data_IF_919671468460
#
_entry.id   IF_919671468460
#
_cell.length_a   1.000
_cell.length_b   1.000
_cell.length_c   1.000
_cell.angle_alpha   90.00
_cell.angle_beta   90.00
_cell.angle_gamma   90.00
#
_symmetry.space_group_name_H-M   'P 1'
#
loop_
_entity.id
_entity.type
_entity.pdbx_description
1 polymer ?
#
# COMPACT_ATOMS: atom_id res chain seq x y z
N UNK A 1 5.56 6.87 24.74
CA UNK A 1 4.32 6.04 23.88
C UNK A 1 4.03 5.06 24.87
N UNK A 2 2.83 4.35 24.64
CA UNK A 2 2.09 3.47 25.25
C UNK A 2 2.74 1.99 24.36
N UNK A 3 2.64 0.82 25.09
CA UNK A 3 3.54 0.11 24.14
C UNK A 3 2.70 -1.66 24.62
N UNK A 4 2.32 -2.42 24.09
CA UNK A 4 1.93 -3.78 24.42
C UNK A 4 2.53 -4.50 23.31
N UNK A 5 3.01 -6.18 23.51
CA UNK A 5 3.69 -6.70 22.80
C UNK A 5 2.64 -7.43 21.51
N UNK A 6 3.03 -7.30 20.62
CA UNK A 6 2.57 -7.14 19.19
C UNK A 6 2.24 -9.35 19.12
N UNK A 7 0.83 -9.69 18.80
CA UNK A 7 0.55 -10.98 18.42
C UNK A 7 0.93 -10.99 17.19
N UNK A 8 1.48 -12.85 17.07
CA UNK A 8 1.72 -13.09 16.25
C UNK A 8 1.10 -12.83 14.65
N UNK A 9 1.44 -12.56 13.49
CA UNK A 9 0.50 -12.06 12.65
C UNK A 9 -0.08 -13.40 11.67
N UNK A 10 0.43 -14.29 11.98
CA UNK A 10 -0.40 -16.07 11.57
C UNK A 10 -0.72 -16.61 12.78
N UNK A 11 -1.25 -17.38 13.11
CA UNK A 11 -1.62 -18.46 14.36
C UNK A 11 -1.29 -19.53 13.26
N UNK A 12 0.34 -19.49 14.43
CA UNK A 12 0.75 -20.65 14.47
C UNK A 12 0.14 -22.02 14.42
N UNK A 13 -0.05 -21.96 15.95
CA UNK A 13 -1.07 -23.30 16.01
C UNK A 13 -2.02 -23.98 15.48
N UNK A 14 -2.51 -23.46 14.00
CA UNK A 14 -3.22 -23.67 13.03
C UNK A 14 -2.47 -24.09 11.75
N UNK A 15 -0.63 -23.54 11.99
CA UNK A 15 0.12 -23.96 10.95
C UNK A 15 -0.82 -25.12 9.63
N UNK A 16 -0.33 -26.20 10.47
CA UNK A 16 -1.18 -27.84 9.79
C UNK A 16 -2.01 -27.80 9.31
N UNK A 17 -2.99 -27.55 10.71
CA UNK A 17 -4.31 -27.21 9.79
C UNK A 17 -4.88 -26.74 8.17
N UNK A 18 -4.24 -25.36 8.52
CA UNK A 18 -4.33 -24.66 7.37
C UNK A 18 -3.22 -25.24 6.22
N UNK A 19 -2.54 -26.12 6.42
CA UNK A 19 -1.74 -26.49 5.48
C UNK A 19 -2.32 -27.76 4.81
N UNK A 20 -2.98 -28.61 5.18
CA UNK A 20 -4.48 -29.71 5.10
C UNK A 20 -5.30 -28.82 4.15
N UNK A 21 -5.82 -27.79 4.51
CA UNK A 21 -6.71 -27.11 3.61
C UNK A 21 -6.05 -26.65 2.48
N UNK A 22 -4.89 -26.01 2.49
CA UNK A 22 -4.16 -25.61 1.01
C UNK A 22 -4.20 -27.07 0.07
N UNK A 23 -3.78 -28.20 0.80
CA UNK A 23 -3.49 -29.44 0.08
C UNK A 23 -4.86 -29.94 -0.31
N UNK A 24 -6.01 -29.77 0.27
CA UNK A 24 -7.20 -30.13 -0.27
C UNK A 24 -7.71 -29.30 -1.59
N UNK A 25 -7.59 -28.35 -1.28
CA UNK A 25 -7.44 -26.99 -2.23
C UNK A 25 -6.85 -27.36 -3.32
N UNK A 26 -5.78 -27.81 -3.41
CA UNK A 26 -5.05 -28.14 -4.64
C UNK A 26 -5.38 -28.88 -5.01
N UNK A 27 -5.20 -29.90 -4.55
CA UNK A 27 -6.20 -31.31 -4.68
C UNK A 27 -7.70 -30.97 -5.52
N UNK A 28 -8.67 -30.62 -4.74
CA UNK A 28 -9.56 -30.53 -5.24
C UNK A 28 -10.07 -29.72 -6.90
N UNK A 29 -8.99 -28.54 -6.84
CA UNK A 29 -8.69 -27.79 -8.56
C UNK A 29 -7.95 -28.51 -9.37
N UNK A 30 -6.91 -29.62 -9.07
CA UNK A 30 -6.57 -29.98 -9.88
C UNK A 30 -7.08 -31.73 -10.42
N UNK A 31 -8.10 -32.19 -9.99
CA UNK A 31 -9.41 -33.30 -9.82
C UNK A 31 -10.31 -32.39 -11.11
N UNK A 32 -9.90 -31.06 -11.41
CA UNK A 32 -10.94 -30.45 -13.02
C UNK A 32 -10.14 -30.27 -14.16
N UNK A 33 -10.78 -31.38 -14.64
CA UNK A 33 -9.68 -31.18 -16.62
C UNK A 33 -9.44 -30.12 -16.88
N UNK A 34 -9.93 -28.74 -16.68
CA UNK A 34 -9.15 -27.25 -17.01
C UNK A 34 -8.01 -26.75 -15.97
N UNK A 35 -7.89 -27.87 -14.77
CA UNK A 35 -6.63 -27.45 -14.12
C UNK A 35 -5.93 -28.01 -14.18
N UNK A 36 -5.43 -29.15 -14.28
CA UNK A 36 -5.12 -30.67 -13.80
C UNK A 36 -3.24 -29.92 -13.47
N UNK A 37 -2.70 -28.81 -13.68
CA UNK A 37 -1.35 -28.51 -13.48
C UNK A 37 -1.40 -26.90 -12.10
N UNK A 38 -2.54 -27.03 -12.09
CA UNK A 38 -3.04 -26.10 -11.14
C UNK A 38 -2.11 -26.07 -9.66
N UNK A 39 -1.14 -25.06 -8.91
CA UNK A 39 -0.43 -25.12 -8.09
C UNK A 39 -0.72 -23.76 -7.31
N UNK A 40 -0.91 -24.04 -5.89
CA UNK A 40 -1.01 -22.72 -5.04
C UNK A 40 0.51 -21.84 -5.01
N UNK A 41 0.62 -20.54 -5.34
CA UNK A 41 1.21 -19.94 -5.14
C UNK A 41 1.98 -19.38 -4.07
N UNK A 42 2.59 -18.99 -3.48
CA UNK A 42 2.96 -17.92 -2.41
C UNK A 42 1.75 -16.91 -1.96
N UNK A 43 1.29 -16.28 -3.49
CA UNK A 43 0.06 -15.21 -2.92
C UNK A 43 -1.02 -16.00 -2.00
N UNK A 44 -1.54 -16.97 -3.17
CA UNK A 44 -2.63 -18.01 -2.57
C UNK A 44 -1.94 -18.68 -0.59
N UNK A 45 -1.12 -19.15 -0.35
CA UNK A 45 -0.44 -20.03 0.83
C UNK A 45 -0.42 -18.94 2.19
N UNK A 46 -0.11 -17.33 1.26
CA UNK A 46 -0.39 -16.60 2.25
C UNK A 46 -1.57 -15.99 3.04
N UNK A 47 -2.44 -16.08 1.93
CA UNK A 47 -4.05 -16.07 2.01
C UNK A 47 -4.47 -16.83 3.21
N UNK A 48 -4.24 -18.76 2.96
CA UNK A 48 -4.61 -19.53 3.24
C UNK A 48 -4.31 -19.07 4.72
N UNK A 49 -2.88 -19.03 5.13
CA UNK A 49 -2.17 -18.58 6.83
C UNK A 49 -2.84 -17.60 7.04
N UNK A 50 -2.94 -16.22 6.54
CA UNK A 50 -4.18 -15.18 7.37
C UNK A 50 -5.49 -15.17 7.21
N UNK A 51 -6.10 -15.55 6.51
CA UNK A 51 -7.75 -15.70 6.75
C UNK A 51 -8.37 -16.16 8.07
N UNK A 52 -9.40 -15.77 8.45
CA UNK A 52 -9.96 -16.76 9.42
C UNK A 52 -10.37 -18.40 9.18
N UNK A 53 -9.80 -18.83 10.09
CA UNK A 53 -10.38 -20.73 9.78
C UNK A 53 -11.62 -20.88 9.25
N UNK A 54 -12.53 -19.99 9.66
CA UNK A 54 -14.32 -20.15 9.48
C UNK A 54 -14.13 -19.92 8.13
N UNK A 55 -12.97 -19.40 7.23
CA UNK A 55 -13.18 -19.37 6.02
C UNK A 55 -12.69 -20.56 5.22
N UNK A 56 -12.01 -21.17 5.33
CA UNK A 56 -11.46 -22.26 5.06
C UNK A 56 -12.67 -23.52 5.28
N UNK A 57 -13.72 -23.44 6.66
CA UNK A 57 -14.64 -24.59 7.04
C UNK A 57 -15.60 -24.78 6.34
N UNK A 58 -16.60 -25.18 6.25
CA UNK A 58 -17.51 -25.89 5.61
C UNK A 58 -18.45 -24.22 5.65
N UNK A 59 -19.12 -23.84 4.03
CA UNK A 59 -19.57 -22.86 4.61
C UNK A 59 -18.77 -21.34 4.27
N UNK A 60 -17.76 -21.67 4.52
CA UNK A 60 -16.72 -20.51 4.56
C UNK A 60 -15.94 -19.94 3.21
N UNK A 61 -15.64 -18.67 2.86
CA UNK A 61 -15.61 -18.26 1.58
C UNK A 61 -14.94 -18.70 0.62
N UNK A 62 -13.65 -19.77 1.03
CA UNK A 62 -12.65 -20.51 0.51
C UNK A 62 -12.96 -21.92 0.35
N UNK A 63 -13.69 -22.34 1.25
CA UNK A 63 -14.33 -23.81 1.65
C UNK A 63 -14.40 -24.61 0.12
N UNK A 64 -14.15 -25.51 0.16
CA UNK A 64 -14.67 -26.68 -0.80
C UNK A 64 -16.03 -27.33 -0.39
N UNK A 65 -17.01 -27.24 0.30
CA UNK A 65 -18.36 -26.68 0.74
C UNK A 65 -18.57 -26.24 0.86
N UNK A 66 -20.35 -25.73 0.58
CA UNK A 66 -20.82 -24.68 0.62
C UNK A 66 -21.39 -24.98 2.28
N UNK A 67 -22.28 -23.96 2.53
CA UNK A 67 -22.82 -24.08 3.62
C UNK A 67 -24.25 -25.44 4.55
N UNK A 68 -24.62 -25.75 3.27
CA UNK A 68 -25.49 -27.49 3.15
C UNK A 68 -24.59 -28.67 2.79
N UNK A 69 -23.20 -28.45 3.06
CA UNK A 69 -22.45 -29.31 3.00
C UNK A 69 -21.96 -30.02 1.39
N UNK A 70 -23.22 -29.06 0.35
CA UNK A 70 -22.25 -29.58 -1.29
C UNK A 70 -21.13 -29.17 -1.36
N UNK A 71 -20.07 -29.60 -2.61
CA UNK A 71 -19.35 -28.96 -3.02
C UNK A 71 -19.16 -28.13 -3.75
N UNK A 72 -18.87 -27.02 -3.50
CA UNK A 72 -18.28 -25.78 -4.41
C UNK A 72 -18.16 -25.74 -5.52
N UNK A 73 -18.61 -25.38 -6.76
CA UNK A 73 -17.76 -25.48 -7.98
C UNK A 73 -16.55 -24.78 -7.86
N UNK A 74 -15.60 -25.85 -8.66
CA UNK A 74 -13.93 -25.27 -8.53
C UNK A 74 -13.65 -24.03 -9.29
N UNK A 75 -14.46 -23.42 -10.20
CA UNK A 75 -14.29 -22.41 -11.33
C UNK A 75 -14.47 -21.02 -10.14
N UNK A 76 -15.65 -21.58 -9.37
CA UNK A 76 -15.98 -20.49 -7.78
C UNK A 76 -14.75 -20.53 -6.48
N UNK A 77 -14.26 -21.67 -6.96
CA UNK A 77 -13.28 -21.23 -5.64
C UNK A 77 -11.61 -21.10 -6.16
N UNK A 78 -11.41 -21.15 -7.53
CA UNK A 78 -10.28 -20.49 -8.35
C UNK A 78 -10.79 -18.96 -8.68
N UNK A 79 -11.68 -18.26 -8.78
CA UNK A 79 -11.92 -16.98 -9.13
C UNK A 79 -12.07 -16.23 -7.77
N UNK A 80 -12.48 -17.24 -6.23
CA UNK A 80 -12.19 -16.98 -5.08
C UNK A 80 -10.70 -16.52 -4.65
N UNK A 81 -10.03 -17.39 -4.92
CA UNK A 81 -8.16 -17.33 -4.42
C UNK A 81 -7.47 -16.41 -5.51
N UNK A 82 -8.36 -16.18 -6.75
CA UNK A 82 -7.36 -15.23 -7.67
C UNK A 82 -7.82 -13.49 -7.21
N UNK A 83 -9.08 -14.04 -6.72
CA UNK A 83 -9.66 -12.36 -6.69
C UNK A 83 -9.44 -11.64 -5.21
N UNK A 84 -8.85 -12.74 -4.40
CA UNK A 84 -7.90 -11.98 -3.19
C UNK A 84 -6.43 -11.27 -3.10
N UNK A 85 -5.92 -12.25 -4.44
CA UNK A 85 -4.52 -11.62 -5.09
C UNK A 85 -5.14 -10.50 -5.44
N UNK A 86 -6.21 -10.23 -6.17
CA UNK A 86 -6.64 -8.81 -6.53
C UNK A 86 -6.60 -7.79 -5.87
N UNK A 87 -7.00 -8.04 -5.02
CA UNK A 87 -6.66 -6.94 -3.73
C UNK A 87 -5.57 -6.44 -3.16
N UNK A 88 -4.43 -7.26 -3.66
CA UNK A 88 -2.71 -7.08 -2.61
C UNK A 88 -2.57 -6.65 -3.74
N UNK A 89 -3.08 -6.67 -5.69
CA UNK A 89 -1.97 -6.79 -6.80
C UNK A 89 -1.25 -4.86 -6.80
N UNK A 90 -1.65 -4.40 -6.49
CA UNK A 90 -0.93 -2.99 -6.20
C UNK A 90 0.37 -2.82 -5.37
N UNK A 91 0.22 -4.32 -4.26
CA UNK A 91 1.76 -4.69 -3.78
C UNK A 91 3.01 -5.13 -4.58
N UNK A 92 2.12 -6.21 -5.54
CA UNK A 92 2.52 -7.38 -5.86
C UNK A 92 3.30 -7.12 -7.42
N UNK A 93 3.25 -5.76 -8.16
CA UNK A 93 3.34 -5.69 -9.37
C UNK A 93 4.85 -4.57 -8.84
N UNK A 94 6.09 -5.07 -9.90
CA UNK A 94 7.33 -4.71 -10.00
C UNK A 94 6.71 -3.00 -11.21
N UNK A 95 7.55 -1.98 -11.23
CA UNK A 95 7.50 -0.98 -12.08
C UNK A 95 7.68 -1.73 -13.58
N UNK A 96 7.05 -1.19 -14.59
CA UNK A 96 6.73 -1.40 -15.90
C UNK A 96 8.18 -1.42 -16.13
N UNK A 97 8.92 -0.48 -15.93
CA UNK A 97 10.46 -0.65 -16.35
C UNK A 97 11.37 -1.57 -15.77
N UNK A 98 11.15 -2.80 -14.78
CA UNK A 98 11.54 -4.10 -14.77
C UNK A 98 11.37 -4.73 -15.50
N UNK A 99 10.68 -4.62 -16.84
CA UNK A 99 9.95 -5.61 -17.82
C UNK A 99 10.60 -5.15 -19.12
N UNK A 100 11.18 -3.67 -18.96
CA UNK A 100 11.95 -3.28 -20.38
C UNK A 100 13.35 -3.50 -20.13
N UNK A 101 13.89 -3.35 -19.20
CA UNK A 101 15.12 -4.18 -18.49
C UNK A 101 15.78 -5.29 -18.54
N UNK A 102 14.96 -6.43 -19.03
CA UNK A 102 15.06 -7.43 -19.66
C UNK A 102 15.16 -8.02 -20.70
N UNK A 103 14.64 -7.15 -21.55
CA UNK A 103 14.44 -7.38 -23.37
C UNK A 103 15.06 -6.42 -24.03
N UNK A 104 16.14 -5.48 -23.18
CA UNK A 104 17.51 -4.91 -24.00
C UNK A 104 18.74 -5.53 -23.68
N UNK A 105 18.73 -6.46 -23.38
CA UNK A 105 20.46 -7.69 -23.27
C UNK A 105 20.43 -8.09 -24.55
N UNK A 106 19.84 -8.29 -25.57
CA UNK A 106 20.28 -8.62 -27.30
C UNK A 106 20.35 -7.52 -28.09
N UNK A 107 21.83 -7.10 -27.83
CA UNK A 107 22.16 -6.46 -29.14
C UNK A 107 23.72 -6.39 -29.29
N UNK A 108 24.17 -7.09 -29.80
CA UNK A 108 25.81 -6.92 -30.09
C UNK A 108 26.90 -5.82 -30.05
N UNK A 109 27.58 -5.44 -29.09
CA UNK A 109 28.55 -5.26 -29.26
C UNK A 109 29.49 -5.32 -30.32
N UNK A 110 29.95 -4.81 -31.46
CA UNK A 110 30.63 -4.55 -32.48
C UNK A 110 31.96 -3.31 -32.14
N UNK A 111 32.74 -4.27 -31.54
CA UNK A 111 34.10 -3.10 -31.19
C UNK A 111 34.69 -2.81 -32.45
N UNK A 112 35.24 -1.23 -32.60
CA UNK A 112 36.28 -1.47 -33.29
C UNK A 112 37.10 -0.08 -32.24
N UNK A 113 38.68 -0.48 -32.23
CA UNK A 113 39.64 -0.22 -31.21
C UNK A 113 40.46 1.33 -31.53
N UNK A 114 39.98 2.27 -30.37
CA UNK A 114 41.35 3.41 -30.46
C UNK A 114 43.02 3.07 -30.02
N UNK A 115 43.51 3.40 -31.02
CA UNK A 115 44.99 4.07 -30.27
C UNK A 115 45.62 4.96 -29.86
N UNK A 116 46.42 5.12 -29.09
CA UNK A 116 46.98 6.15 -28.19
C UNK A 116 48.21 7.29 -28.48
N UNK A 117 47.88 8.35 -27.97
CA UNK A 117 49.00 8.99 -27.64
C UNK A 117 48.77 10.29 -26.57
N UNK A 118 49.91 9.80 -25.96
CA UNK A 118 50.41 10.56 -24.50
C UNK A 118 51.60 11.28 -24.97
N UNK A 119 51.94 12.41 -23.75
CA UNK A 119 51.97 12.73 -23.09
C UNK A 119 53.03 14.44 -22.57
N UNK A 120 52.38 15.33 -21.54
CA UNK A 120 53.46 16.03 -20.58
C UNK A 120 52.92 17.97 -21.26
N UNK A 121 53.22 18.53 -20.20
CA UNK A 121 53.58 18.68 -19.02
C UNK A 121 53.43 20.21 -18.19
N UNK A 122 53.50 20.00 -16.89
CA UNK A 122 53.86 21.03 -15.79
C UNK A 122 52.88 22.67 -15.31
N UNK A 123 52.56 22.88 -14.51
CA UNK A 123 52.66 23.99 -12.84
C UNK A 123 52.88 25.11 -13.50
N UNK A 124 52.58 25.81 -12.58
CA UNK A 124 52.41 25.89 -11.06
C UNK A 124 51.48 27.22 -10.50
N UNK A 125 50.85 26.90 -9.14
CA UNK A 125 50.94 27.80 -8.08
C UNK A 125 50.13 29.39 -8.04
N UNK A 126 49.16 29.28 -7.22
CA UNK A 126 48.15 30.87 -7.01
C UNK A 126 49.35 31.91 -5.91
N UNK A 127 48.04 32.79 -4.98
CA UNK A 127 47.04 32.89 -4.98
C UNK A 127 47.34 34.49 -4.54
N UNK A 128 46.05 35.60 -4.24
CA UNK A 128 45.42 36.26 -3.38
C UNK A 128 44.89 37.74 -3.69
N UNK A 129 43.49 38.02 -3.36
CA UNK A 129 43.34 39.14 -2.78
C UNK A 129 43.70 40.97 -3.31
N UNK A 130 42.26 41.48 -3.54
CA UNK A 130 41.88 42.47 -2.52
C UNK A 130 40.41 43.01 -3.35
N UNK A 131 39.48 43.40 -2.61
CA UNK A 131 38.17 44.24 -2.43
C UNK A 131 38.37 46.00 -2.16
N UNK A 132 37.60 46.70 -2.17
CA UNK A 132 36.66 47.22 -3.13
C UNK A 132 36.02 48.47 -3.43
N UNK A 133 35.30 49.33 -3.97
CA UNK A 133 34.48 50.45 -3.99
C UNK A 133 33.25 50.56 -4.63
N UNK A 134 32.52 51.95 -4.00
CA UNK A 134 30.63 51.91 -3.90
C UNK A 134 30.72 53.02 -4.89
N UNK A 135 29.54 53.32 -4.70
CA UNK A 135 28.08 54.36 -4.69
C UNK A 135 27.03 53.75 -5.76
N UNK A 136 25.92 54.35 -5.64
CA UNK A 136 25.09 55.11 -4.66
C UNK A 136 23.66 55.60 -4.90
N UNK A 137 22.70 55.34 -4.49
CA UNK A 137 21.41 55.85 -4.74
C UNK A 137 20.75 57.53 -5.52
N UNK A 138 19.85 56.98 -6.30
CA UNK A 138 18.30 57.07 -6.17
C UNK A 138 18.00 58.40 -6.55
N UNK A 139 16.87 59.35 -7.45
CA UNK A 139 15.47 58.82 -7.51
C UNK A 139 14.73 59.18 -8.31
N UNK A 140 13.79 59.02 -8.92
CA UNK A 140 12.82 60.08 -9.89
C UNK A 140 11.32 59.21 -10.10
N UNK A 141 10.41 59.76 -9.41
CA UNK A 141 8.77 58.99 -9.73
C UNK A 141 8.00 60.00 -10.85
N UNK A 142 7.08 59.97 -11.56
CA UNK A 142 5.98 60.28 -11.87
C UNK A 142 5.32 59.23 -12.76
N UNK A 143 3.84 59.07 -12.22
CA UNK A 143 2.53 59.13 -13.07
C UNK A 143 2.04 57.49 -14.15
N UNK A 144 1.28 57.18 -13.41
CA UNK A 144 0.35 56.12 -14.32
C UNK A 144 -1.10 56.83 -15.16
N UNK A 145 -1.66 56.36 -16.07
CA UNK A 145 -1.72 54.59 -16.40
C UNK A 145 -2.52 54.53 -17.93
N UNK A 146 -1.83 53.12 -18.96
CA UNK A 146 -2.74 52.63 -19.62
C UNK A 146 -2.91 50.89 -19.99
N UNK A 147 -4.09 50.75 -20.19
CA UNK A 147 -3.83 49.42 -20.26
C UNK A 147 -3.38 47.90 -21.20
N UNK A 148 -2.46 47.17 -21.18
CA UNK A 148 -2.05 46.27 -22.55
C UNK A 148 -3.33 45.27 -22.42
N UNK A 149 -4.12 45.03 -23.30
CA UNK A 149 -4.79 43.95 -23.73
C UNK A 149 -3.79 43.07 -24.26
N UNK A 150 -3.82 41.52 -23.77
CA UNK A 150 -3.17 40.53 -24.35
C UNK A 150 -4.02 39.06 -24.45
N UNK A 151 -4.95 38.75 -25.40
CA UNK A 151 -5.44 37.97 -25.54
C UNK A 151 -5.63 35.97 -24.63
N UNK A 152 -6.66 35.74 -24.35
CA UNK A 152 -6.47 34.97 -23.76
C UNK A 152 -7.03 34.17 -25.23
N UNK A 153 -6.00 32.60 -25.66
CA UNK A 153 -6.65 31.63 -26.77
C UNK A 153 -7.91 31.42 -25.72
N UNK A 154 -9.18 31.28 -26.21
CA UNK A 154 -9.86 30.52 -25.94
C UNK A 154 -9.99 29.28 -26.80
N UNK A 155 -9.71 27.97 -25.95
CA UNK A 155 -9.65 26.57 -26.62
C UNK A 155 -11.97 26.80 -27.26
N UNK A 156 -11.82 26.40 -29.02
CA UNK A 156 -12.98 26.32 -29.39
C UNK A 156 -13.84 25.11 -28.55
N UNK A 157 -14.83 25.17 -28.69
CA UNK A 157 -15.73 24.03 -27.79
C UNK A 157 -15.93 23.68 -29.35
N UNK A 158 -16.04 22.23 -29.53
CA UNK A 158 -16.67 21.26 -30.38
C UNK A 158 -17.88 21.30 -29.78
N UNK A 159 -18.79 22.08 -30.36
CA UNK A 159 -20.50 21.37 -30.03
C UNK A 159 -20.62 20.42 -31.03
N UNK A 160 -19.81 19.02 -30.07
CA UNK A 160 -20.91 17.75 -31.22
C UNK A 160 -21.87 17.01 -30.54
N UNK A 161 -22.95 16.91 -30.71
CA UNK A 161 -23.94 16.63 -30.05
C UNK A 161 -23.84 15.07 -29.43
N UNK A 162 -23.20 14.33 -30.49
CA UNK A 162 -22.95 12.46 -30.18
C UNK A 162 -21.24 12.13 -29.13
N UNK A 163 -20.99 13.29 -28.87
CA UNK A 163 -19.88 13.24 -27.64
C UNK A 163 -20.54 11.90 -26.49
N UNK A 164 -20.56 10.95 -26.75
CA UNK A 164 -20.69 10.36 -25.57
C UNK A 164 -20.35 10.94 -23.93
N UNK A 165 -21.85 11.19 -23.56
CA UNK A 165 -21.42 12.13 -22.12
C UNK A 165 -20.24 10.99 -21.14
N UNK A 166 -19.02 10.97 -21.38
CA UNK A 166 -18.64 10.47 -20.19
C UNK A 166 -18.26 11.46 -18.67
N UNK A 167 -19.09 10.15 -17.74
CA UNK A 167 -19.01 11.43 -16.67
C UNK A 167 -17.78 11.75 -16.04
N UNK A 168 -17.58 12.71 -15.42
CA UNK A 168 -16.21 13.46 -15.02
C UNK A 168 -15.55 13.07 -14.38
N UNK A 169 -14.65 12.18 -13.89
CA UNK A 169 -14.33 12.05 -12.49
C UNK A 169 -13.85 12.96 -11.21
N UNK A 170 -14.81 12.93 -10.28
CA UNK A 170 -14.79 13.62 -8.89
C UNK A 170 -13.17 13.77 -8.65
N UNK A 171 -12.82 15.24 -8.32
CA UNK A 171 -11.79 15.68 -8.24
C UNK A 171 -11.77 14.96 -6.27
N UNK A 172 -10.68 15.12 -5.51
CA UNK A 172 -10.39 14.95 -4.11
C UNK A 172 -11.23 16.37 -3.10
N UNK A 173 -11.63 15.71 -1.81
CA UNK A 173 -12.45 16.68 -1.12
C UNK A 173 -11.21 16.94 0.03
N UNK A 174 -11.03 18.40 -0.34
CA UNK A 174 -10.19 19.30 -0.06
C UNK A 174 -10.87 19.96 1.77
N UNK A 175 -11.81 19.76 1.73
CA UNK A 175 -12.59 19.78 3.56
C UNK A 175 -12.35 18.67 4.07
N UNK A 176 -12.51 17.08 3.45
CA UNK A 176 -12.15 16.08 4.56
C UNK A 176 -10.86 15.94 4.58
N UNK A 177 -9.53 16.36 3.64
CA UNK A 177 -8.76 16.50 4.39
C UNK A 177 -8.02 17.49 5.41
N UNK A 178 -8.53 18.72 5.21
CA UNK A 178 -8.76 19.48 6.30
C UNK A 178 -8.96 18.70 7.73
N UNK A 179 -10.25 18.62 7.52
CA UNK A 179 -10.51 17.85 8.85
C UNK A 179 -9.97 16.71 9.26
N UNK A 180 -9.26 15.93 8.09
CA UNK A 180 -8.20 15.01 8.50
C UNK A 180 -6.93 15.23 9.65
N UNK A 181 -6.59 16.66 8.85
CA UNK A 181 -5.55 17.04 9.64
C UNK A 181 -5.56 17.80 10.51
N UNK A 182 -6.71 18.84 10.74
CA UNK A 182 -7.14 18.92 12.28
C UNK A 182 -7.11 17.63 12.96
N UNK A 183 -7.65 16.80 12.74
CA UNK A 183 -7.62 15.80 13.71
C UNK A 183 -6.60 14.94 14.69
N UNK A 184 -5.24 14.88 13.46
CA UNK A 184 -4.42 14.04 13.20
C UNK A 184 -3.45 15.24 14.23
N UNK A 185 -3.88 16.23 14.30
CA UNK A 185 -2.96 17.71 15.30
C UNK A 185 -2.24 18.52 14.42
N UNK A 186 -2.39 18.04 12.85
CA UNK A 186 -0.99 18.72 11.85
C UNK A 186 -0.07 17.92 11.74
N UNK A 187 0.24 16.71 12.11
CA UNK A 187 1.42 15.86 12.65
C UNK A 187 1.17 14.43 12.29
N UNK A 188 2.19 13.76 11.75
CA UNK A 188 2.22 12.22 11.15
C UNK A 188 2.11 11.64 12.68
N UNK A 189 0.34 10.83 12.41
CA UNK A 189 0.43 10.32 13.98
C UNK A 189 1.22 8.97 14.54
N UNK A 190 2.62 8.47 13.80
CA UNK A 190 3.29 7.80 14.15
C UNK A 190 4.38 8.27 14.52
N UNK A 191 4.78 9.20 14.16
CA UNK A 191 6.45 9.99 14.36
C UNK A 191 6.36 11.24 15.32
N UNK A 192 4.74 12.26 15.09
CA UNK A 192 4.38 13.36 15.90
C UNK A 192 5.31 14.31 14.70
N UNK A 193 6.29 13.91 13.71
CA UNK A 193 6.74 15.36 12.83
C UNK A 193 5.58 15.98 11.88
N UNK A 194 6.33 17.46 12.05
CA UNK A 194 4.98 18.48 11.29
C UNK A 194 5.18 17.95 10.19
N UNK A 195 4.20 18.73 9.07
CA UNK A 195 3.36 18.50 7.76
C UNK A 195 3.65 17.58 7.14
N UNK A 196 2.39 16.57 7.77
CA UNK A 196 2.46 15.53 7.21
C UNK A 196 1.25 15.33 5.45
N UNK A 197 1.38 13.84 5.12
CA UNK A 197 0.39 14.06 4.30
C UNK A 197 -1.04 13.77 4.84
N UNK A 198 -1.79 13.67 4.07
CA UNK A 198 -3.06 13.08 3.92
C UNK A 198 -3.03 11.96 3.51
N UNK A 199 -3.14 10.53 4.00
CA UNK A 199 -2.92 9.48 3.04
C UNK A 199 -4.67 8.40 3.18
N UNK A 200 -4.90 8.12 2.22
CA UNK A 200 -5.91 7.20 1.91
C UNK A 200 -5.51 6.14 2.53
N UNK A 201 -6.34 5.65 3.43
CA UNK A 201 -6.49 3.67 4.21
C UNK A 201 -6.86 3.53 3.14
N UNK A 202 -8.34 3.19 2.45
CA UNK A 202 -7.83 2.63 0.65
C UNK A 202 -8.31 3.45 -0.11
N UNK A 203 -7.70 3.54 -1.40
CA UNK A 203 -7.10 4.41 -2.36
C UNK A 203 -8.74 4.79 -2.66
N UNK A 204 -8.22 6.38 -3.26
CA UNK A 204 -9.62 7.29 -3.28
C UNK A 204 -10.34 7.05 -5.11
N UNK A 205 -8.84 6.34 -5.64
CA UNK A 205 -9.11 5.84 -6.98
C UNK A 205 -9.57 4.46 -7.19
N UNK A 206 -10.39 3.91 -6.03
CA UNK A 206 -10.90 2.67 -6.35
C UNK A 206 -12.39 3.13 -6.67
N UNK A 207 -13.49 4.43 -6.24
CA UNK A 207 -14.64 5.01 -6.35
C UNK A 207 -14.42 6.16 -7.19
N UNK A 208 -13.62 6.60 -7.60
CA UNK A 208 -13.13 8.33 -7.78
C UNK A 208 -14.41 8.65 -9.15
N UNK A 209 -14.54 7.66 -10.00
CA UNK A 209 -15.25 7.40 -11.58
C UNK A 209 -15.68 6.05 -11.47
N UNK A 210 -16.63 5.88 -12.79
CA UNK A 210 -17.60 4.60 -12.97
C UNK A 210 -16.47 3.15 -13.50
N UNK A 211 -15.57 3.94 -13.89
CA UNK A 211 -14.74 2.45 -14.51
C UNK A 211 -13.89 2.32 -13.35
N UNK A 212 -13.36 2.82 -12.74
CA UNK A 212 -13.00 2.31 -11.13
C UNK A 212 -13.69 1.48 -10.32
N UNK A 213 -14.78 2.33 -10.05
CA UNK A 213 -16.03 1.43 -8.82
C UNK A 213 -16.50 0.11 -9.52
N UNK A 214 -16.73 -0.01 -11.11
CA UNK A 214 -16.68 -1.18 -11.66
C UNK A 214 -15.37 -2.42 -11.46
N UNK A 215 -14.39 -2.08 -11.74
CA UNK A 215 -12.68 -2.65 -11.23
C UNK A 215 -12.96 -3.22 -9.81
N UNK A 216 -13.11 -2.19 -8.83
CA UNK A 216 -13.42 -2.20 -7.59
C UNK A 216 -14.43 -3.22 -7.42
N UNK A 217 -15.65 -3.19 -8.22
CA UNK A 217 -16.54 -4.18 -7.78
C UNK A 217 -16.55 -5.32 -8.39
N UNK A 218 -15.84 -5.92 -9.06
CA UNK A 218 -14.99 -6.83 -9.20
C UNK A 218 -14.26 -7.33 -8.21
N UNK A 219 -13.71 -6.69 -7.45
CA UNK A 219 -12.40 -7.22 -6.53
C UNK A 219 -12.86 -6.86 -5.05
N UNK A 220 -13.48 -5.90 -4.91
CA UNK A 220 -13.69 -5.93 -3.22
C UNK A 220 -14.89 -6.75 -2.56
N UNK A 221 -15.75 -8.12 -3.56
CA UNK A 221 -16.28 -8.89 -2.89
C UNK A 221 -15.68 -9.98 -2.22
N UNK A 222 -13.79 -9.69 -2.61
CA UNK A 222 -13.17 -10.77 -1.81
C UNK A 222 -12.49 -10.34 -0.76
N UNK A 223 -12.87 -9.32 -0.28
CA UNK A 223 -12.60 -8.76 1.17
C UNK A 223 -13.22 -9.57 2.24
N UNK A 224 -14.33 -10.57 1.44
CA UNK A 224 -15.57 -11.44 2.51
C UNK A 224 -14.28 -12.61 3.09
N UNK A 225 -13.45 -12.90 2.16
CA UNK A 225 -12.35 -14.20 2.76
C UNK A 225 -11.51 -13.68 4.10
N UNK A 226 -11.14 -12.49 4.24
CA UNK A 226 -10.88 -11.87 5.43
C UNK A 226 -11.58 -11.38 6.62
N UNK A 227 -12.71 -10.85 6.17
CA UNK A 227 -13.64 -9.59 7.02
C UNK A 227 -14.76 -10.22 7.51
N UNK A 228 -15.18 -11.41 6.52
CA UNK A 228 -16.14 -12.09 6.49
C UNK A 228 -17.24 -11.33 5.97
N UNK A 229 -18.51 -11.99 5.60
CA UNK A 229 -19.63 -11.60 5.01
C UNK A 229 -20.52 -10.47 5.78
N UNK A 230 -20.49 -10.61 6.93
CA UNK A 230 -21.36 -9.33 7.80
C UNK A 230 -21.00 -8.03 7.64
N UNK A 231 -19.39 -8.55 7.89
CA UNK A 231 -18.64 -6.99 7.37
C UNK A 231 -18.73 -6.43 5.68
N UNK A 232 -19.03 -7.44 5.06
CA UNK A 232 -18.87 -6.88 3.84
C UNK A 232 -19.89 -5.93 3.56
N UNK A 233 -21.01 -6.68 3.76
CA UNK A 233 -22.59 -6.17 3.61
C UNK A 233 -22.65 -4.72 4.83
N UNK A 234 -21.71 -4.54 5.47
CA UNK A 234 -21.73 -3.34 6.18
C UNK A 234 -21.42 -2.48 5.62
N UNK A 235 -19.90 -2.68 5.01
CA UNK A 235 -19.00 -1.82 4.83
C UNK A 235 -19.25 -1.50 2.79
N UNK A 236 -19.75 -2.31 2.04
CA UNK A 236 -19.86 -2.35 0.46
C UNK A 236 -20.67 -0.89 0.28
N UNK A 237 -21.30 -0.37 0.53
CA UNK A 237 -22.00 0.81 0.42
C UNK A 237 -21.29 2.21 0.50
N UNK A 238 -20.20 1.78 1.60
CA UNK A 238 -19.57 2.99 1.42
C UNK A 238 -17.79 3.21 0.27
N UNK A 239 -17.60 2.20 -0.29
CA UNK A 239 -16.92 1.73 -1.00
C UNK A 239 -17.83 1.71 -2.70
N UNK A 240 -18.89 0.70 -2.64
CA UNK A 240 -19.34 0.55 -4.39
C UNK A 240 -20.68 1.58 -4.65
N UNK A 241 -20.38 2.44 -3.79
CA UNK A 241 -21.58 3.57 -3.95
C UNK A 241 -21.99 3.81 -5.39
N UNK A 242 -22.83 3.38 -6.44
CA UNK A 242 -23.00 3.60 -7.61
C UNK A 242 -23.78 4.98 -7.84
N UNK A 243 -24.39 5.37 -6.64
CA UNK A 243 -25.29 6.90 -6.60
C UNK A 243 -24.47 7.80 -6.58
N UNK A 244 -22.88 7.64 -5.66
CA UNK A 244 -22.10 8.14 -5.12
C UNK A 244 -20.87 8.16 -5.42
N UNK A 245 -20.16 8.51 -6.33
CA UNK A 245 -18.75 8.45 -6.78
C UNK A 245 -17.87 9.23 -5.72
N UNK A 246 -16.73 8.68 -4.98
CA UNK A 246 -15.88 9.25 -4.01
C UNK A 246 -16.13 9.06 -2.84
N UNK A 247 -17.40 8.27 -2.66
CA UNK A 247 -17.93 8.03 -1.75
C UNK A 247 -17.05 7.86 0.14
N UNK A 248 -16.20 7.30 -0.35
CA UNK A 248 -14.90 7.17 0.46
C UNK A 248 -14.00 7.84 0.45
N UNK A 249 -14.03 8.84 -0.08
CA UNK A 249 -13.06 10.15 0.09
C UNK A 249 -13.32 10.92 1.21
N UNK A 250 -13.43 10.64 2.19
CA UNK A 250 -13.81 11.15 3.79
C UNK A 250 -12.52 10.99 5.19
N UNK A 251 -12.99 11.86 5.60
CA UNK A 251 -12.01 11.53 7.30
C UNK A 251 -12.03 10.56 7.56
N UNK A 252 -12.51 9.49 7.74
CA UNK A 252 -12.90 8.22 8.10
C UNK A 252 -11.90 7.21 7.59
N UNK A 253 -11.79 7.82 6.38
CA UNK A 253 -10.82 6.22 5.30
C UNK A 253 -9.26 7.80 5.53
N UNK A 254 -8.84 8.47 5.77
CA UNK A 254 -7.75 9.19 5.86
C UNK A 254 -6.63 9.07 7.24
N UNK A 255 -5.55 9.20 6.67
CA UNK A 255 -4.62 9.15 8.21
C UNK A 255 -3.36 10.57 7.88
N UNK A 256 -3.27 11.20 8.45
CA UNK A 256 -1.73 11.78 8.30
C UNK A 256 -0.44 11.22 8.78
N UNK A 257 0.38 10.75 7.17
CA UNK A 257 1.69 10.21 7.55
C UNK A 257 2.89 11.11 7.21
N UNK A 258 3.74 11.17 8.12
CA UNK A 258 4.84 11.71 7.14
C UNK A 258 5.51 11.13 5.54
N UNK A 259 5.85 11.34 4.93
CA UNK A 259 5.90 10.92 3.56
C UNK A 259 6.59 9.72 3.26
N UNK A 260 7.87 9.52 4.62
CA UNK A 260 8.27 8.27 4.61
C UNK A 260 7.38 7.07 4.73
N UNK A 261 6.83 7.55 6.01
CA UNK A 261 5.78 6.08 5.98
C UNK A 261 4.78 6.43 4.99
N UNK A 262 3.75 7.27 4.52
CA UNK A 262 3.16 7.14 3.82
C UNK A 262 3.60 6.22 2.62
N UNK A 263 5.39 6.31 1.78
CA UNK A 263 5.78 5.06 0.71
C UNK A 263 5.63 3.84 1.81
N UNK A 264 6.39 3.81 3.26
CA UNK A 264 6.37 2.35 3.63
C UNK A 264 5.59 1.50 3.91
N UNK A 265 3.89 2.59 3.99
CA UNK A 265 2.97 1.83 4.13
C UNK A 265 2.24 1.05 2.82
N UNK A 266 2.83 1.61 1.91
CA UNK A 266 2.50 1.01 0.05
C UNK A 266 2.78 0.87 0.10
N UNK A 267 4.06 0.11 0.59
CA UNK A 267 5.10 -0.87 0.33
C UNK A 267 4.95 -2.01 1.28
N UNK A 268 4.00 -2.33 2.13
CA UNK A 268 3.34 -3.06 2.74
C UNK A 268 4.88 -3.75 3.99
N UNK A 269 5.93 -2.50 4.31
CA UNK A 269 6.81 -2.94 5.28
C UNK A 269 6.80 -3.08 6.52
N UNK A 270 5.33 -1.94 6.81
CA UNK A 270 4.27 -1.88 8.33
C UNK A 270 3.34 -2.14 7.90
N UNK A 271 1.90 -2.49 9.25
CA UNK A 271 1.15 -2.69 9.03
C UNK A 271 0.13 -1.58 10.63
N UNK A 272 -1.21 -1.30 10.34
CA UNK A 272 -2.01 -0.64 11.81
C UNK A 272 -2.55 -1.74 11.85
N UNK A 273 -2.88 -2.40 13.08
CA UNK A 273 -3.59 -3.22 13.73
C UNK A 273 -4.66 -2.36 14.49
N UNK A 274 -6.13 -2.92 14.29
CA UNK A 274 -7.24 -1.85 15.21
C UNK A 274 -7.29 -2.85 16.78
N UNK A 275 -6.62 -2.57 17.73
CA UNK A 275 -7.20 -3.50 18.85
C UNK A 275 -8.17 -2.49 19.49
N UNK A 276 -8.68 -1.49 19.77
CA UNK A 276 -9.47 -0.90 20.17
C UNK A 276 -10.75 0.09 20.39
N UNK A 277 -12.09 0.21 20.01
CA UNK A 277 -12.45 1.60 20.59
C UNK A 277 -13.11 2.15 21.22
N UNK A 278 -12.63 2.65 21.98
CA UNK A 278 -12.97 3.46 23.30
C UNK A 278 -13.65 4.79 23.62
N UNK A 279 -15.27 4.48 23.78
CA UNK A 279 -15.69 5.93 23.76
C UNK A 279 -15.11 6.60 25.15
N UNK A 280 -15.63 8.10 24.28
CA UNK A 280 -14.99 8.89 25.89
C UNK A 280 -16.08 9.92 25.88
N UNK A 281 -16.29 10.67 26.77
CA UNK A 281 -17.31 11.75 26.88
C UNK A 281 -17.30 12.53 25.80
N UNK A 282 -18.90 13.00 25.48
CA UNK A 282 -18.87 14.33 24.67
C UNK A 282 -19.17 13.50 22.67
N UNK A 283 -19.88 12.28 22.89
CA UNK A 283 -20.04 11.94 21.54
C UNK A 283 -18.57 11.32 20.48
N UNK A 284 -17.32 11.16 21.21
CA UNK A 284 -16.06 11.43 20.76
C UNK A 284 -15.89 9.98 21.30
N UNK A 285 -15.07 9.36 20.09
CA UNK A 285 -14.19 7.76 21.01
C UNK A 285 -12.79 8.51 20.44
N UNK A 286 -12.03 7.00 20.68
CA UNK A 286 -10.43 7.01 20.45
C UNK A 286 -10.18 5.49 20.10
N UNK A 287 -9.95 5.52 18.84
CA UNK A 287 -9.49 4.66 18.05
C UNK A 287 -8.22 4.09 18.29
N UNK A 288 -7.43 2.70 18.97
CA UNK A 288 -6.05 2.81 19.42
C UNK A 288 -6.02 1.09 18.17
N UNK A 289 -4.63 1.82 17.92
CA UNK A 289 -3.77 0.57 17.24
C UNK A 289 -2.59 0.62 17.44
N UNK A 290 -1.84 -0.56 17.26
CA UNK A 290 -0.66 -1.23 17.40
C UNK A 290 0.24 -1.14 15.82
N UNK A 291 1.11 -0.07 15.55
CA UNK A 291 2.14 -0.59 15.32
C UNK A 291 2.88 -1.62 14.93
N UNK A 292 2.93 -2.34 13.84
CA UNK A 292 3.68 -3.53 13.10
C UNK A 292 4.78 -3.32 12.18
N UNK A 293 5.93 -3.39 12.30
CA UNK A 293 6.95 -3.92 11.04
C UNK A 293 6.50 -5.41 10.54
N UNK A 294 7.13 -5.29 9.03
CA UNK A 294 6.23 -6.36 8.75
C UNK A 294 7.42 -7.32 7.92
N UNK A 295 7.41 -8.49 7.69
CA UNK A 295 8.30 -9.36 7.29
C UNK A 295 8.71 -9.57 6.31
N UNK A 296 10.15 -9.17 5.43
CA UNK A 296 10.39 -9.24 4.32
C UNK A 296 10.53 -10.52 3.81
N UNK A 297 9.86 -11.57 2.82
CA UNK A 297 9.66 -12.48 2.35
C UNK A 297 10.44 -12.52 1.39
N UNK A 298 11.60 -13.60 0.99
CA UNK A 298 12.55 -13.39 -0.26
C UNK A 298 11.83 -14.41 -1.29
N UNK A 299 10.53 -14.75 -1.18
CA UNK A 299 9.44 -15.15 -1.88
C UNK A 299 8.80 -14.28 -3.05
N UNK A 300 8.70 -14.64 -4.06
CA UNK A 300 7.71 -14.20 -5.33
C UNK A 300 6.66 -14.05 -4.98
N UNK A 301 5.28 -13.65 -4.84
CA UNK A 301 3.98 -13.52 -4.82
C UNK A 301 3.92 -15.05 -5.92
N UNK A 302 4.08 -14.78 -7.27
CA UNK A 302 3.83 -15.89 -8.15
C UNK A 302 4.34 -17.05 -8.08
N UNK A 303 5.51 -17.04 -7.14
CA UNK A 303 6.30 -18.39 -6.87
C UNK A 303 5.39 -19.79 -6.99
N UNK A 304 5.30 -20.84 -7.53
CA UNK A 304 4.58 -21.45 -7.11
C UNK A 304 5.18 -22.69 -5.91
N UNK A 305 3.91 -23.00 -4.73
CA UNK A 305 4.57 -23.45 -3.51
C UNK A 305 4.52 -25.32 -3.14
N UNK A 306 5.50 -25.63 -3.00
CA UNK A 306 5.69 -26.94 -2.39
C UNK A 306 4.72 -27.07 -1.53
N UNK A 307 3.59 -27.72 -0.79
CA UNK A 307 2.99 -27.60 0.39
C UNK A 307 3.63 -28.75 1.20
N UNK A 308 4.47 -29.66 0.75
CA UNK A 308 4.80 -31.41 1.64
C UNK A 308 6.15 -31.80 1.35
N UNK A 309 6.44 -32.48 2.07
CA UNK A 309 7.96 -32.80 2.21
C UNK A 309 8.72 -31.98 2.86
N UNK A 310 9.88 -32.42 3.32
CA UNK A 310 10.76 -31.73 4.29
C UNK A 310 11.26 -30.61 3.98
N UNK A 311 11.34 -29.73 4.92
CA UNK A 311 12.30 -28.00 4.14
C UNK A 311 10.74 -27.59 2.92
N UNK A 312 9.22 -27.57 2.89
CA UNK A 312 9.22 -27.42 2.35
C UNK A 312 8.47 -25.77 1.90
N UNK A 313 7.64 -25.41 0.88
CA UNK A 313 7.67 -23.42 0.73
C UNK A 313 6.80 -23.36 1.96
N UNK A 314 5.52 -24.15 2.18
CA UNK A 314 4.78 -23.58 3.95
C UNK A 314 5.83 -23.50 4.49
N UNK A 315 6.66 -24.79 5.00
CA UNK A 315 7.79 -24.70 6.10
C UNK A 315 8.22 -23.24 6.25
N UNK A 316 9.45 -22.77 4.78
CA UNK A 316 9.71 -21.77 4.60
C UNK A 316 9.09 -20.93 5.26
N UNK A 317 7.59 -20.15 4.63
CA UNK A 317 6.99 -18.69 5.02
C UNK A 317 6.73 -19.28 6.73
N UNK A 318 5.76 -20.01 7.12
CA UNK A 318 5.46 -19.81 8.56
C UNK A 318 6.42 -19.95 9.27
N UNK A 319 7.55 -20.71 9.19
CA UNK A 319 8.75 -20.24 9.98
C UNK A 319 9.85 -19.16 9.82
N UNK A 320 9.66 -18.41 8.57
CA UNK A 320 10.17 -17.19 8.38
C UNK A 320 9.52 -16.03 9.49
N UNK A 321 7.73 -16.16 9.21
CA UNK A 321 7.07 -15.41 9.87
C UNK A 321 7.54 -15.46 11.45
N UNK A 322 7.65 -16.74 11.90
CA UNK A 322 7.30 -17.43 13.16
C UNK A 322 8.91 -17.06 13.65
N UNK A 323 9.95 -16.77 13.28
CA UNK A 323 11.37 -16.66 13.58
C UNK A 323 11.32 -14.88 13.83
N UNK A 324 10.60 -14.12 12.83
CA UNK A 324 10.59 -12.74 12.45
C UNK A 324 9.95 -12.54 13.85
N UNK A 325 9.15 -12.56 14.35
CA UNK A 325 7.86 -12.95 15.54
C UNK A 325 8.91 -12.86 16.49
N UNK A 326 9.46 -14.43 16.44
CA UNK A 326 10.17 -14.27 17.98
C UNK A 326 11.38 -13.63 18.08
N UNK A 327 12.13 -12.96 16.70
CA UNK A 327 13.29 -12.17 17.22
C UNK A 327 12.60 -10.84 17.15
N UNK A 328 11.50 -10.46 17.87
CA UNK A 328 10.86 -9.03 18.42
C UNK A 328 10.42 -8.29 17.32
N UNK A 329 10.16 -8.57 15.97
CA UNK A 329 9.26 -8.28 14.95
C UNK A 329 10.26 -7.14 14.53
N UNK A 330 11.59 -6.97 14.80
CA UNK A 330 12.53 -6.11 14.19
C UNK A 330 12.89 -6.30 13.01
N UNK A 331 12.99 -5.25 11.57
CA UNK A 331 13.47 -5.41 10.79
C UNK A 331 14.89 -5.66 10.85
N UNK A 332 15.83 -6.76 10.01
CA UNK A 332 17.19 -6.37 10.35
C UNK A 332 17.68 -5.30 9.30
N UNK A 333 18.87 -4.62 9.84
CA UNK A 333 19.71 -4.15 9.21
C UNK A 333 19.72 -4.17 7.53
N UNK A 334 19.98 -5.31 7.06
CA UNK A 334 19.88 -5.20 5.74
C UNK A 334 18.54 -5.26 4.96
N UNK A 335 17.55 -5.18 5.46
CA UNK A 335 16.16 -5.28 5.12
C UNK A 335 15.54 -3.33 5.09
N UNK A 336 16.47 -2.58 5.84
CA UNK A 336 16.12 -1.35 6.00
C UNK A 336 16.91 -0.42 6.31
N UNK A 337 18.40 -1.23 5.81
CA UNK A 337 19.62 -0.27 5.44
C UNK A 337 19.68 0.13 7.45
N UNK A 338 20.70 0.43 7.53
CA UNK A 338 21.31 1.50 8.86
C UNK A 338 20.42 2.29 9.17
N UNK A 339 19.10 2.47 8.85
CA UNK A 339 18.40 3.70 8.80
C UNK A 339 17.24 3.55 10.02
N UNK A 340 17.02 1.95 10.98
CA UNK A 340 16.67 1.46 11.77
C UNK A 340 16.44 2.52 13.00
N UNK A 341 17.33 3.11 13.15
CA UNK A 341 18.10 4.20 14.57
C UNK A 341 17.46 5.15 14.16
N UNK A 342 16.94 5.48 12.72
CA UNK A 342 16.12 6.91 12.53
C UNK A 342 14.78 7.21 12.94
N UNK A 343 14.10 6.07 13.29
CA UNK A 343 12.65 6.84 13.25
C UNK A 343 11.99 6.82 14.89
N UNK A 344 12.77 7.72 15.22
CA UNK A 344 11.97 8.24 16.53
C UNK A 344 10.81 9.45 16.62
N UNK A 345 9.64 8.45 16.99
CA UNK A 345 9.23 9.41 17.51
C UNK A 345 8.83 11.16 18.47
N UNK A 346 8.90 12.25 17.56
CA UNK A 346 9.83 13.07 17.92
C UNK A 346 9.03 13.67 19.44
N UNK A 347 7.84 13.04 20.15
CA UNK A 347 7.19 13.54 21.24
C UNK A 347 7.94 12.58 22.30
N UNK A 348 8.12 11.93 21.92
CA UNK A 348 8.80 10.55 23.16
C UNK A 348 10.27 10.00 23.05
N UNK A 349 10.64 10.97 21.75
CA UNK A 349 12.11 9.94 21.39
C UNK A 349 12.50 8.72 21.29
N UNK A 350 11.46 8.21 21.29
CA UNK A 350 11.39 6.54 21.53
C UNK A 350 11.66 6.28 19.50
N UNK A 351 12.23 5.15 19.56
CA UNK A 351 12.57 4.47 18.17
C UNK A 351 11.11 3.77 18.05
N UNK A 352 10.56 3.93 16.70
CA UNK A 352 9.07 3.35 16.47
C UNK A 352 9.58 1.96 16.33
N UNK A 353 8.94 0.90 17.46
CA UNK A 353 9.05 -0.69 17.30
C UNK A 353 7.75 -1.26 17.07
N UNK A 354 7.38 -2.49 16.54
CA UNK A 354 6.51 -3.22 16.62
C UNK A 354 5.92 -3.45 18.04
N UNK A 355 4.62 -3.21 18.07
CA UNK A 355 3.73 -2.98 19.84
C UNK A 355 3.76 -1.63 20.20
N UNK A 356 3.90 -0.39 19.24
CA UNK A 356 3.40 0.83 19.71
C UNK A 356 1.96 1.11 19.43
N UNK A 357 1.80 1.56 20.60
CA UNK A 357 0.32 2.44 20.56
C UNK A 357 0.59 3.55 20.21
N UNK A 358 -0.85 3.53 19.15
CA UNK A 358 -1.50 5.45 18.13
C UNK A 358 -2.56 5.06 18.56
N UNK A 359 -2.83 6.34 19.71
CA UNK A 359 -4.15 6.81 19.65
C UNK A 359 -4.80 7.59 19.03
N UNK A 360 -5.86 7.64 18.09
CA UNK A 360 -6.46 8.71 17.68
C UNK A 360 -8.03 8.80 17.80
N UNK A 361 -8.38 10.05 18.07
CA UNK A 361 -9.69 10.52 18.94
C UNK A 361 -10.20 10.71 17.49
N UNK A 362 -11.58 10.88 17.43
CA UNK A 362 -12.63 10.92 16.27
C UNK A 362 -14.21 10.84 16.67
N UNK A 363 -14.83 11.59 16.05
CA UNK A 363 -16.57 11.54 15.97
C UNK A 363 -16.64 9.66 16.59
N UNK A 364 -17.57 9.48 17.30
CA UNK A 364 -18.17 8.08 17.59
C UNK A 364 -18.67 7.46 16.36
N UNK A 365 -19.11 8.37 15.13
CA UNK A 365 -19.34 7.80 14.16
C UNK A 365 -18.90 7.16 13.31
N UNK A 366 -17.70 7.71 13.01
CA UNK A 366 -16.47 7.77 12.18
C UNK A 366 -15.45 6.48 12.76
N UNK A 367 -15.89 6.05 14.09
CA UNK A 367 -14.63 5.34 14.77
C UNK A 367 -15.33 4.18 13.97
N UNK A 368 -16.26 3.66 13.98
CA UNK A 368 -16.40 2.18 13.37
C UNK A 368 -16.00 1.70 11.61
N UNK A 369 -15.96 2.98 10.95
CA UNK A 369 -15.59 3.05 9.51
C UNK A 369 -14.31 2.90 9.45
N UNK A 370 -13.66 3.69 10.49
CA UNK A 370 -12.18 4.04 10.27
C UNK A 370 -11.57 2.72 10.39
N UNK A 371 -11.96 2.09 11.95
CA UNK A 371 -11.20 1.02 12.24
C UNK A 371 -12.10 -0.39 10.84
N UNK A 372 -12.76 -0.10 10.45
CA UNK A 372 -12.85 -1.22 8.81
C UNK A 372 -12.07 -0.76 8.28
N UNK A 373 -11.65 0.37 7.40
CA UNK A 373 -11.23 0.25 6.87
C UNK A 373 -9.06 0.52 7.02
N UNK A 374 -8.90 0.28 8.68
CA UNK A 374 -7.68 0.12 9.28
C UNK A 374 -7.33 -1.65 8.98
N UNK A 375 -9.00 -2.22 9.23
CA UNK A 375 -8.85 -4.12 9.60
C UNK A 375 -8.50 -3.87 7.98
N UNK A 376 -9.46 -3.96 6.96
CA UNK A 376 -9.32 -3.88 5.41
C UNK A 376 -7.79 -3.62 4.93
N UNK A 377 -7.26 -2.66 5.57
CA UNK A 377 -5.80 -2.36 5.09
C UNK A 377 -4.77 -3.38 5.42
N UNK A 378 -5.00 -3.79 6.98
CA UNK A 378 -4.47 -4.47 7.34
C UNK A 378 -4.36 -6.41 6.88
N UNK A 379 -5.71 -6.91 6.30
CA UNK A 379 -5.40 -7.58 5.96
C UNK A 379 -4.41 -8.15 4.81
N UNK A 380 -4.64 -7.30 4.05
CA UNK A 380 -3.76 -7.09 2.67
C UNK A 380 -2.02 -6.91 2.97
N UNK A 381 -1.91 -5.90 4.10
CA UNK A 381 -0.94 -5.94 3.90
C UNK A 381 -0.01 -6.87 4.88
N UNK A 382 -0.40 -7.88 5.23
CA UNK A 382 -0.02 -8.77 5.84
C UNK A 382 -0.01 -10.32 4.96
N UNK A 383 -0.95 -10.15 4.16
CA UNK A 383 -0.87 -11.28 2.75
C UNK A 383 0.49 -10.60 1.69
N UNK A 384 0.82 -9.42 1.58
CA UNK A 384 1.56 -9.04 0.87
C UNK A 384 2.83 -8.76 1.51
N UNK A 385 3.07 -8.61 2.85
CA UNK A 385 4.26 -9.24 3.22
C UNK A 385 4.91 -10.55 3.57
N UNK A 386 3.96 -11.09 3.50
CA UNK A 386 4.33 -12.96 3.33
C UNK A 386 4.43 -13.51 2.43
N UNK A 387 3.77 -12.73 1.28
CA UNK A 387 4.20 -13.59 -0.27
C UNK A 387 5.52 -12.47 -0.98
N UNK A 388 6.07 -11.49 0.08
CA UNK A 388 6.97 -11.30 -0.69
C UNK A 388 6.77 -10.19 -1.48
N UNK A 389 5.60 -9.15 -1.51
CA UNK A 389 5.36 -8.35 -2.42
C UNK A 389 5.72 -7.13 -1.80
N UNK A 390 6.06 -7.31 -0.19
CA UNK A 390 6.97 -6.32 0.12
C UNK A 390 8.48 -5.69 -0.43
N UNK A 391 8.55 -5.02 -0.84
CA UNK A 391 9.97 -4.33 -1.80
C UNK A 391 10.75 -4.31 -0.65
N UNK A 392 12.21 -5.06 -1.18
CA UNK A 392 13.54 -5.10 -0.65
C UNK A 392 14.44 -4.14 -1.94
N UNK A 393 14.48 -3.09 -1.83
CA UNK A 393 15.36 -2.43 -3.09
C UNK A 393 16.18 -1.22 -2.44
N UNK A 394 17.81 -1.51 -2.96
CA UNK A 394 18.59 -0.35 -2.62
C UNK A 394 18.52 0.94 -2.98
N UNK A 395 17.28 1.06 -4.32
CA UNK A 395 17.22 2.62 -4.90
C UNK A 395 15.86 3.25 -4.75
N UNK A 396 15.12 2.62 -3.56
CA UNK A 396 13.95 3.95 -3.12
C UNK A 396 13.58 5.24 -3.11
N UNK A 397 15.01 5.82 -3.80
CA UNK A 397 14.18 7.14 -3.97
C UNK A 397 14.16 7.41 -4.96
N UNK A 398 14.01 7.00 -6.26
CA UNK A 398 14.02 7.04 -7.57
C UNK A 398 12.88 6.69 -7.49
N UNK A 399 12.31 5.69 -6.82
CA UNK A 399 10.63 4.64 -6.93
C UNK A 399 9.94 6.33 -6.14
N UNK A 400 10.09 6.79 -5.08
CA UNK A 400 9.72 7.48 -4.46
C UNK A 400 8.38 8.74 -5.48
N UNK A 401 9.07 9.11 -6.38
CA UNK A 401 8.55 9.43 -7.67
C UNK A 401 7.53 9.17 -8.59
N UNK A 402 7.56 8.11 -8.21
CA UNK A 402 6.45 6.83 -8.96
C UNK A 402 5.39 6.17 -8.13
N UNK A 403 5.66 6.25 -7.61
CA UNK A 403 4.16 5.51 -6.31
C UNK A 403 3.23 7.03 -6.74
N UNK A 404 3.70 8.13 -6.53
CA UNK A 404 2.87 9.27 -6.75
C UNK A 404 2.47 9.26 -8.42
N UNK A 405 2.91 8.76 -8.93
CA UNK A 405 1.65 8.86 -10.59
C UNK A 405 0.58 7.76 -10.52
N UNK A 406 0.31 7.10 -9.86
CA UNK A 406 -1.00 6.85 -9.58
C UNK A 406 -1.90 7.95 -8.62
N UNK A 407 -0.96 8.64 -8.09
CA UNK A 407 -1.49 9.61 -6.73
C UNK A 407 -1.93 11.28 -7.88
N UNK A 408 -0.86 11.23 -9.43
CA UNK A 408 -0.81 12.27 -9.68
C UNK A 408 -0.87 12.59 -11.20
N UNK A 409 -1.02 11.26 -12.14
CA UNK A 409 -1.55 11.17 -13.28
C UNK A 409 -3.10 11.60 -13.28
N UNK A 410 -3.43 13.43 -13.88
CA UNK A 410 -4.50 13.48 -14.88
C UNK A 410 -3.76 14.71 -15.08
N UNK A 411 -2.97 15.30 -16.06
CA UNK A 411 -2.99 16.85 -16.36
C UNK A 411 -4.02 17.60 -17.16
N UNK A 412 -4.37 18.93 -17.16
CA UNK A 412 -5.51 19.50 -17.15
C UNK A 412 -7.02 19.63 -17.28
#
# INVERSE_FOLDING_TARGET
MRFQDPTPLLPFREAEIRREFAIQIEAAIRAHPMYPDFRLNAGHVATILHVPISALEQGGYLSLQDSVGEPNSVDALVARLTGTLDLVHHYLKPSPEDNKAADNGRTELSLTPRTPHTPRKRQKQSPASHTPSKRSYQPSNLSSPRPRKGTRKGSKKSDDPDADYQPKSKGRNQAQAKNCRTRDKSACVLMGTSDPQVCHIVPFSWNNNYENLRKTSAVFIHAEAFLGKGWLRQFDPLIRNVQNLASSDKTWNMICLNIQMQTWWGEARFGLKCLDIRPTAEGESVVTFQFNWMPCSAMKPTDKMNLQGKDSDFDRMVNSAESFWKGGSIPTSAEFGKTAALFVNVKSGVPLISGHLIEIEMPSSDAPLFKAMIDFQWAMIVVAALCGAAVDDENSFDRYFRTMEWVLQSPP
#
